data_IF_810896432143
#
_entry.id   IF_810896432143
#
_cell.length_a   1.000
_cell.length_b   1.000
_cell.length_c   1.000
_cell.angle_alpha   90.00
_cell.angle_beta   90.00
_cell.angle_gamma   90.00
#
_symmetry.space_group_name_H-M   'P 1'
#
loop_
_entity.id
_entity.type
_entity.pdbx_description
1 polymer ?
#
# COMPACT_ATOMS: atom_id res chain seq x y z
N UNK A 1 -0.03 -18.56 -16.66
CA UNK A 1 -1.23 -19.01 -17.78
C UNK A 1 -2.31 -18.79 -16.71
N UNK A 2 -2.63 -17.50 -15.78
CA UNK A 2 -3.08 -17.17 -14.68
C UNK A 2 -4.20 -16.09 -15.80
N UNK A 3 -3.86 -15.39 -16.60
CA UNK A 3 -5.08 -15.01 -17.39
C UNK A 3 -5.99 -15.37 -17.96
N UNK A 4 -6.45 -16.79 -17.68
CA UNK A 4 -7.49 -17.25 -18.46
C UNK A 4 -8.90 -17.50 -17.30
N UNK A 5 -8.89 -17.20 -16.02
CA UNK A 5 -9.14 -17.54 -15.37
C UNK A 5 -10.46 -16.07 -14.44
N UNK A 6 -9.28 -15.26 -14.72
CA UNK A 6 -10.20 -14.32 -14.36
C UNK A 6 -10.61 -13.19 -15.77
N UNK A 7 -12.11 -13.19 -15.90
CA UNK A 7 -12.72 -12.21 -16.97
C UNK A 7 -12.28 -11.22 -16.35
N UNK A 8 -11.61 -10.34 -16.21
CA UNK A 8 -11.41 -8.75 -15.91
C UNK A 8 -12.34 -8.11 -17.32
N UNK A 9 -12.96 -8.11 -17.32
CA UNK A 9 -13.76 -6.89 -18.53
C UNK A 9 -13.55 -5.70 -17.61
N UNK A 10 -12.59 -4.57 -17.81
CA UNK A 10 -12.22 -3.62 -17.44
C UNK A 10 -11.09 -3.25 -16.92
N UNK A 11 -9.91 -3.66 -16.74
CA UNK A 11 -8.86 -3.39 -16.57
C UNK A 11 -7.99 -2.99 -17.44
N UNK A 12 -8.12 -1.27 -17.37
CA UNK A 12 -7.48 -0.78 -18.33
C UNK A 12 -6.30 -0.48 -17.65
N UNK A 13 -4.97 -0.81 -18.45
CA UNK A 13 -3.89 -0.26 -17.83
C UNK A 13 -3.81 1.13 -17.82
N UNK A 14 -3.37 1.38 -16.26
CA UNK A 14 -3.07 2.95 -16.07
C UNK A 14 -2.04 3.05 -17.09
N UNK A 15 -2.27 4.57 -17.12
CA UNK A 15 -1.19 5.28 -18.19
C UNK A 15 -0.06 5.71 -16.84
N UNK A 16 0.96 6.23 -17.37
CA UNK A 16 2.47 6.53 -16.84
C UNK A 16 2.19 7.61 -15.92
N UNK A 17 1.05 8.54 -16.22
CA UNK A 17 0.77 9.42 -15.41
C UNK A 17 -0.13 8.92 -14.15
N UNK A 18 -1.20 8.20 -14.70
CA UNK A 18 -2.29 7.94 -13.04
C UNK A 18 -1.81 7.09 -12.69
N UNK A 19 -0.51 5.91 -12.95
CA UNK A 19 0.18 5.35 -11.90
C UNK A 19 1.02 5.66 -11.44
N UNK A 20 1.83 7.18 -11.96
CA UNK A 20 2.65 7.99 -10.43
C UNK A 20 1.09 9.04 -9.54
N UNK A 21 -0.08 8.85 -10.00
CA UNK A 21 -1.20 9.70 -8.97
C UNK A 21 -1.60 8.53 -8.01
N UNK A 22 -1.23 7.09 -8.23
CA UNK A 22 -1.08 6.17 -6.86
C UNK A 22 -0.20 6.77 -6.17
N UNK A 23 -0.41 7.89 -5.44
CA UNK A 23 0.41 8.28 -4.58
C UNK A 23 -0.23 7.89 -3.11
N UNK A 24 -0.11 6.55 -2.76
CA UNK A 24 -0.83 6.51 -1.33
C UNK A 24 0.38 5.05 -0.47
N UNK A 25 1.36 4.89 -1.10
CA UNK A 25 2.94 3.92 -0.95
C UNK A 25 3.13 4.86 0.96
N UNK A 26 3.16 4.09 1.93
CA UNK A 26 3.75 4.22 2.38
C UNK A 26 5.38 3.82 2.02
N UNK A 27 6.46 4.82 2.57
CA UNK A 27 7.82 4.64 1.66
C UNK A 27 8.44 3.33 2.55
N UNK A 28 8.93 2.52 2.16
CA UNK A 28 9.32 1.68 2.81
C UNK A 28 10.58 1.55 3.80
N UNK A 29 11.84 2.60 3.93
CA UNK A 29 12.79 2.88 4.89
C UNK A 29 11.64 3.73 6.11
N UNK A 30 10.84 4.17 6.17
CA UNK A 30 9.76 4.85 6.91
C UNK A 30 9.07 3.60 7.82
N UNK A 31 8.57 2.27 6.15
CA UNK A 31 7.54 1.23 6.98
C UNK A 31 8.53 0.23 7.72
N UNK A 32 10.24 0.03 8.01
CA UNK A 32 10.76 -1.03 8.31
C UNK A 32 11.60 -0.08 9.39
N UNK A 33 11.66 1.48 9.72
CA UNK A 33 12.13 1.96 10.47
C UNK A 33 10.67 1.73 11.99
N UNK A 34 9.47 1.59 11.65
CA UNK A 34 8.44 1.61 12.38
C UNK A 34 8.32 -0.17 13.02
N UNK A 35 8.90 -1.08 12.47
CA UNK A 35 9.10 -2.19 12.91
C UNK A 35 8.01 -3.11 12.07
N UNK A 36 7.44 -2.44 10.97
CA UNK A 36 6.46 -3.04 9.69
C UNK A 36 7.23 -3.68 8.37
N UNK A 37 6.50 -4.39 7.55
CA UNK A 37 7.00 -5.04 6.81
C UNK A 37 6.56 -4.14 5.58
N UNK A 38 7.64 -3.94 4.69
CA UNK A 38 6.91 -2.96 3.27
C UNK A 38 6.36 -3.96 1.98
N UNK A 39 5.66 -3.75 1.66
CA UNK A 39 5.18 -4.55 0.63
C UNK A 39 5.64 -3.65 -0.99
N UNK A 40 6.01 -4.40 -1.91
CA UNK A 40 5.93 -3.98 -3.57
C UNK A 40 5.12 -3.17 -4.09
N UNK A 41 3.79 -3.25 -3.27
CA UNK A 41 2.65 -2.36 -4.04
C UNK A 41 2.77 -0.94 -3.13
N UNK A 42 3.43 -0.83 -2.05
CA UNK A 42 3.75 0.47 -0.71
C UNK A 42 2.80 0.25 0.27
N UNK A 43 2.36 -0.63 0.12
CA UNK A 43 1.48 -1.06 1.79
C UNK A 43 2.40 -1.02 2.72
N UNK A 44 2.46 -0.92 4.07
CA UNK A 44 2.91 -1.24 5.05
C UNK A 44 2.39 -2.37 5.46
N UNK A 45 2.70 -3.37 6.20
CA UNK A 45 2.05 -4.20 6.88
C UNK A 45 2.82 -4.30 8.67
N UNK A 46 1.97 -4.36 9.55
CA UNK A 46 2.68 -4.30 11.33
C UNK A 46 0.94 -4.56 12.15
N UNK A 47 1.33 -4.22 13.07
CA UNK A 47 0.86 -4.34 14.32
C UNK A 47 0.19 -2.83 14.88
N UNK A 48 -0.68 -2.51 15.18
CA UNK A 48 -0.86 -0.88 15.49
C UNK A 48 0.23 0.08 16.11
N UNK A 49 1.11 -0.52 17.02
CA UNK A 49 2.04 0.41 16.79
C UNK A 49 2.73 0.84 15.79
N UNK A 50 2.88 -0.17 14.72
CA UNK A 50 4.18 0.17 13.48
C UNK A 50 2.93 0.90 12.70
N UNK A 51 1.42 0.81 12.48
CA UNK A 51 0.28 1.71 12.16
C UNK A 51 0.34 3.66 12.63
N UNK A 52 0.32 3.20 13.98
CA UNK A 52 0.77 4.88 14.82
C UNK A 52 1.83 5.47 14.19
N UNK A 53 2.92 4.84 14.38
CA UNK A 53 4.33 5.20 13.76
C UNK A 53 4.32 5.58 12.77
N UNK A 54 3.96 4.84 11.57
CA UNK A 54 3.88 5.88 9.87
C UNK A 54 2.92 6.98 10.18
N UNK A 55 1.52 6.79 10.57
CA UNK A 55 0.69 7.73 10.37
C UNK A 55 -0.02 8.61 11.49
N UNK A 56 0.71 7.96 12.53
CA UNK A 56 0.31 8.80 14.01
C UNK A 56 -0.65 8.36 15.04
N UNK A 57 -0.79 9.62 15.76
CA UNK A 57 -1.79 8.72 16.47
C UNK A 57 -3.34 9.55 16.08
N UNK A 58 -4.05 8.54 16.06
CA UNK A 58 -5.76 9.21 15.56
C UNK A 58 -5.82 8.96 13.91
N UNK A 59 -5.00 8.93 13.15
CA UNK A 59 -4.85 8.32 11.63
C UNK A 59 -6.24 7.11 11.54
N UNK A 60 -6.58 7.67 10.28
CA UNK A 60 -8.02 6.77 9.73
C UNK A 60 -7.65 5.01 9.54
N UNK A 61 -5.87 5.62 8.92
CA UNK A 61 -5.03 4.84 7.88
C UNK A 61 -5.09 3.42 9.83
N UNK A 62 -5.15 3.74 10.71
CA UNK A 62 -4.84 2.61 12.22
C UNK A 62 -6.69 2.31 12.96
N UNK A 63 -7.16 2.38 11.87
CA UNK A 63 -8.62 1.73 12.66
C UNK A 63 -8.38 0.28 12.76
N UNK A 64 -8.54 -0.70 14.10
CA UNK A 64 -8.50 -1.84 14.37
C UNK A 64 -9.78 -2.35 14.71
#
# INVERSE_FOLDING_TARGET
MLKKILKVEGTRELNKKEQAQISGGVDPETCENCGGFPTPNGDCFGDQEVCFCVYGFGSPECNF
#
